data_IF_514737707591
#
_entry.id   IF_514737707591
#
_cell.length_a   1.000
_cell.length_b   1.000
_cell.length_c   1.000
_cell.angle_alpha   90.00
_cell.angle_beta   90.00
_cell.angle_gamma   90.00
#
_symmetry.space_group_name_H-M   'P 1'
#
loop_
_entity.id
_entity.type
_entity.pdbx_description
1 polymer ?
#
# COMPACT_ATOMS: atom_id res chain seq x y z
N UNK A 1 4.40 70.99 -3.90
CA UNK A 1 2.84 69.99 -4.02
C UNK A 1 3.12 68.72 -5.00
N UNK A 2 3.90 67.46 -4.85
CA UNK A 2 3.81 66.53 -5.79
C UNK A 2 3.18 65.29 -4.89
N UNK A 3 1.77 64.49 -5.83
CA UNK A 3 0.99 63.58 -5.05
C UNK A 3 1.69 62.17 -5.51
N UNK A 4 1.94 61.51 -4.15
CA UNK A 4 2.76 59.65 -4.13
C UNK A 4 1.59 59.20 -4.53
N UNK A 5 1.21 58.61 -5.54
CA UNK A 5 0.41 57.81 -6.01
C UNK A 5 0.53 56.44 -5.55
N UNK A 6 -0.16 56.20 -4.39
CA UNK A 6 -0.86 54.49 -4.94
C UNK A 6 -0.01 52.95 -4.71
N UNK A 7 0.69 52.86 -3.93
CA UNK A 7 -0.30 51.16 -3.76
C UNK A 7 1.02 50.15 -4.40
N UNK A 8 1.72 49.23 -3.66
CA UNK A 8 2.98 48.67 -4.08
C UNK A 8 1.95 46.85 -3.43
N UNK A 9 2.33 46.22 -4.43
CA UNK A 9 1.04 45.10 -4.77
C UNK A 9 1.29 44.28 -3.74
N UNK A 10 0.22 43.50 -3.45
CA UNK A 10 0.19 42.37 -2.98
C UNK A 10 1.29 40.84 -3.03
N UNK A 11 1.36 40.27 -1.88
CA UNK A 11 2.32 39.30 -1.28
C UNK A 11 2.33 39.00 -0.36
N UNK A 12 1.03 37.96 0.35
CA UNK A 12 0.61 36.98 0.86
C UNK A 12 0.07 35.41 0.26
N UNK A 13 0.44 34.94 -0.45
CA UNK A 13 -0.18 33.96 -0.81
C UNK A 13 0.82 32.82 -0.98
N UNK A 14 1.93 32.57 -0.51
CA UNK A 14 2.70 31.43 0.03
C UNK A 14 2.88 31.63 1.27
N UNK A 15 2.02 30.75 1.86
CA UNK A 15 1.84 30.52 3.01
C UNK A 15 1.39 28.75 3.17
N UNK A 16 -0.05 28.64 2.63
CA UNK A 16 -0.68 27.15 2.59
C UNK A 16 -0.08 26.32 1.54
N UNK A 17 0.74 26.55 0.54
CA UNK A 17 1.26 25.45 -0.18
C UNK A 17 1.87 24.57 0.62
N UNK A 18 2.91 25.46 1.20
CA UNK A 18 4.47 25.14 2.44
C UNK A 18 3.42 24.25 3.01
N UNK A 19 2.41 24.61 4.05
CA UNK A 19 1.95 23.56 5.23
C UNK A 19 1.49 22.04 4.86
N UNK A 20 1.11 22.00 3.21
CA UNK A 20 0.94 20.78 3.07
C UNK A 20 2.34 19.63 2.89
N UNK A 21 2.85 20.45 1.78
CA UNK A 21 4.87 19.70 2.20
C UNK A 21 4.96 19.37 2.93
N UNK A 22 4.88 20.24 3.59
CA UNK A 22 5.53 20.16 5.23
C UNK A 22 5.38 19.03 6.47
N UNK A 23 3.99 18.46 6.35
CA UNK A 23 3.74 17.78 6.86
C UNK A 23 4.53 15.87 7.24
N UNK A 24 5.22 15.68 5.83
CA UNK A 24 5.68 14.54 4.88
C UNK A 24 7.42 14.50 5.58
N UNK A 25 7.62 15.31 6.35
CA UNK A 25 9.40 14.92 7.01
C UNK A 25 9.92 13.98 8.06
N UNK A 26 8.33 13.79 8.79
CA UNK A 26 8.93 12.37 9.83
C UNK A 26 8.87 11.20 9.14
N UNK A 27 9.65 10.64 10.25
CA UNK A 27 10.24 9.51 9.54
C UNK A 27 9.01 8.58 8.65
N UNK A 28 8.55 8.13 7.99
CA UNK A 28 7.47 7.79 7.29
C UNK A 28 7.68 5.72 8.28
N UNK A 29 6.50 5.97 9.22
CA UNK A 29 5.85 4.89 9.87
C UNK A 29 6.09 3.62 8.96
N UNK A 30 6.67 2.41 9.03
CA UNK A 30 6.52 1.65 8.39
C UNK A 30 4.49 0.78 8.18
N UNK A 31 4.27 0.35 7.33
CA UNK A 31 2.74 -0.32 7.03
C UNK A 31 3.47 -1.12 6.44
N UNK A 32 1.79 -2.47 7.31
CA UNK A 32 1.81 -3.90 6.63
C UNK A 32 0.73 -3.59 6.02
N UNK A 33 0.96 -4.10 4.63
CA UNK A 33 -0.40 -4.87 3.67
C UNK A 33 -0.28 -6.93 4.44
N UNK A 34 -1.68 -7.01 4.89
CA UNK A 34 -2.11 -8.69 5.22
C UNK A 34 -3.37 -8.78 4.19
N UNK A 35 -3.20 -10.17 3.61
CA UNK A 35 -4.42 -10.62 2.73
C UNK A 35 -4.95 -11.82 2.98
N UNK A 36 -5.26 -12.01 3.69
CA UNK A 36 -5.97 -13.50 3.45
C UNK A 36 -6.95 -14.35 2.53
N UNK A 37 -6.54 -15.59 2.37
CA UNK A 37 -6.78 -15.99 1.28
C UNK A 37 -7.08 -17.70 1.19
N UNK A 38 -8.40 -17.71 0.53
CA UNK A 38 -8.41 -19.68 0.24
C UNK A 38 -7.77 -19.64 -1.29
N UNK A 39 -7.18 -20.80 -1.19
CA UNK A 39 -6.23 -20.99 -2.76
C UNK A 39 -7.47 -21.68 -3.83
N UNK A 40 -7.96 -21.08 -4.52
CA UNK A 40 -8.94 -21.92 -5.25
C UNK A 40 -7.77 -22.80 -6.38
N UNK A 41 -6.74 -22.23 -6.83
CA UNK A 41 -5.87 -23.46 -7.88
C UNK A 41 -4.53 -23.33 -7.69
N UNK A 42 -3.76 -24.03 -6.86
CA UNK A 42 -2.34 -23.94 -7.34
C UNK A 42 -1.39 -23.65 -8.03
N UNK A 43 -1.74 -24.39 -9.28
CA UNK A 43 -1.14 -23.60 -10.58
C UNK A 43 -1.24 -22.41 -11.05
N UNK A 44 -2.51 -21.78 -10.67
CA UNK A 44 -2.97 -20.58 -10.94
C UNK A 44 -2.34 -19.63 -10.02
N UNK A 45 -2.00 -20.26 -8.83
CA UNK A 45 -1.23 -19.61 -7.65
C UNK A 45 0.21 -19.16 -8.17
N UNK A 46 0.43 -20.24 -7.98
CA UNK A 46 2.25 -20.33 -8.62
C UNK A 46 2.70 -19.59 -9.68
N UNK A 47 2.02 -19.29 -10.87
CA UNK A 47 1.64 -18.35 -12.00
C UNK A 47 1.80 -16.69 -11.58
N UNK A 48 0.82 -16.36 -10.42
CA UNK A 48 -0.08 -15.44 -10.24
C UNK A 48 1.51 -14.72 -9.02
N UNK A 49 2.10 -15.23 -8.18
CA UNK A 49 2.89 -15.35 -7.25
C UNK A 49 3.77 -14.29 -7.46
N UNK A 50 5.02 -14.85 -8.78
CA UNK A 50 5.64 -13.66 -9.59
C UNK A 50 5.20 -12.31 -9.70
N UNK A 51 4.07 -12.92 -11.04
CA UNK A 51 3.54 -11.11 -11.30
C UNK A 51 3.36 -10.33 -10.04
N UNK A 52 2.50 -10.78 -8.79
CA UNK A 52 2.11 -9.94 -8.38
C UNK A 52 3.18 -8.94 -7.06
N UNK A 53 4.41 -9.83 -6.58
CA UNK A 53 5.46 -9.39 -6.19
C UNK A 53 6.03 -8.48 -6.82
N UNK A 54 6.35 -8.61 -8.59
CA UNK A 54 7.30 -8.19 -9.24
C UNK A 54 6.06 -6.78 -9.25
N UNK A 55 4.97 -6.67 -8.94
CA UNK A 55 4.23 -5.23 -9.26
C UNK A 55 4.74 -4.50 -7.64
N UNK A 56 4.36 -5.11 -6.75
CA UNK A 56 4.69 -4.77 -5.57
C UNK A 56 6.21 -4.20 -5.36
N UNK A 57 7.12 -4.71 -5.52
CA UNK A 57 8.84 -4.43 -5.66
C UNK A 57 8.54 -3.23 -6.84
N UNK A 58 7.95 -3.22 -7.79
CA UNK A 58 8.01 -2.13 -8.92
C UNK A 58 7.82 -0.68 -8.05
N UNK A 59 6.34 -0.98 -7.07
CA UNK A 59 6.14 0.21 -5.82
C UNK A 59 6.51 0.59 -4.75
N UNK A 60 7.29 0.05 -4.51
CA UNK A 60 8.67 0.14 -3.50
C UNK A 60 8.30 -0.77 -2.37
N UNK A 61 7.39 -1.49 -2.31
CA UNK A 61 6.90 -2.38 -1.79
C UNK A 61 7.67 -3.68 -1.44
N UNK A 62 8.16 -4.63 -0.30
CA UNK A 62 8.57 -5.39 -0.02
C UNK A 62 8.13 -6.82 0.40
N UNK A 63 7.22 -7.95 -0.52
CA UNK A 63 6.56 -9.25 -0.07
C UNK A 63 7.50 -10.06 0.76
N UNK A 64 6.75 -10.32 1.67
CA UNK A 64 7.58 -11.49 2.60
C UNK A 64 7.84 -12.59 3.07
N UNK A 65 7.52 -13.03 1.47
CA UNK A 65 7.27 -14.50 1.17
C UNK A 65 6.40 -15.19 1.68
N UNK A 66 5.59 -14.32 2.18
CA UNK A 66 4.32 -15.95 2.97
C UNK A 66 3.32 -16.45 2.22
N UNK A 67 2.68 -15.82 1.27
CA UNK A 67 1.54 -16.05 0.53
C UNK A 67 1.97 -17.44 0.34
N UNK A 68 2.46 -18.56 -0.20
CA UNK A 68 2.81 -19.96 -0.18
C UNK A 68 3.06 -20.68 0.91
N UNK A 69 3.40 -19.77 1.90
CA UNK A 69 4.09 -20.87 3.31
C UNK A 69 2.98 -21.53 3.79
N UNK A 70 3.50 -22.26 5.09
CA UNK A 70 2.78 -22.70 5.98
C UNK A 70 2.16 -22.03 6.48
N UNK A 71 0.65 -22.04 6.95
CA UNK A 71 0.41 -21.38 7.79
C UNK A 71 -0.47 -22.21 9.14
N UNK A 72 -0.14 -21.80 10.72
CA UNK A 72 0.18 -23.04 11.76
C UNK A 72 -0.95 -22.62 12.82
N UNK A 73 -1.96 -22.83 13.02
CA UNK A 73 -2.75 -22.21 14.33
C UNK A 73 -1.96 -22.34 15.76
N UNK A 74 -2.04 -21.40 16.17
CA UNK A 74 -1.28 -21.08 17.75
C UNK A 74 -2.39 -21.42 19.04
N UNK A 75 -3.45 -20.16 18.86
CA UNK A 75 -4.54 -19.81 19.79
C UNK A 75 -5.50 -19.13 19.20
N UNK A 76 -6.97 -19.12 19.34
CA UNK A 76 -7.91 -18.96 18.73
C UNK A 76 -8.71 -19.41 18.15
N UNK A 77 -9.47 -19.20 16.80
CA UNK A 77 -10.35 -19.53 15.24
C UNK A 77 -9.58 -19.92 14.87
N UNK A 78 -9.90 -20.98 13.80
CA UNK A 78 -9.12 -21.46 12.31
C UNK A 78 -7.99 -20.10 11.56
N UNK A 79 -6.90 -20.24 11.62
CA UNK A 79 -5.77 -19.62 10.59
C UNK A 79 -6.73 -19.65 9.27
N UNK A 80 -6.21 -18.48 8.11
CA UNK A 80 -6.77 -18.86 6.54
C UNK A 80 -5.87 -19.76 6.60
N UNK A 81 -5.91 -19.69 4.96
CA UNK A 81 -5.24 -20.95 4.42
C UNK A 81 -4.08 -20.51 3.75
N UNK A 82 -4.22 -19.32 3.91
CA UNK A 82 -3.29 -18.35 2.88
C UNK A 82 -2.72 -17.32 3.08
N UNK A 83 -1.47 -16.79 3.80
CA UNK A 83 -1.68 -15.34 4.57
C UNK A 83 0.02 -14.42 4.00
N UNK A 84 -0.84 -13.41 2.92
CA UNK A 84 0.58 -12.90 2.13
C UNK A 84 0.91 -11.61 3.11
N UNK A 85 1.49 -11.33 3.44
CA UNK A 85 2.62 -10.00 4.03
C UNK A 85 3.24 -9.21 3.09
N UNK A 86 2.83 -8.04 2.88
CA UNK A 86 4.16 -6.85 2.55
C UNK A 86 4.55 -5.89 3.25
N UNK A 87 5.86 -5.25 3.34
CA UNK A 87 6.16 -4.54 4.41
C UNK A 87 5.59 -2.95 3.02
N UNK A 88 5.91 -1.66 3.53
CA UNK A 88 5.71 -0.43 2.68
C UNK A 88 6.44 0.66 3.72
N UNK A 89 6.80 1.27 2.95
CA UNK A 89 7.53 2.44 3.79
C UNK A 89 7.01 3.81 4.33
N UNK A 90 5.40 3.43 3.98
CA UNK A 90 4.10 3.96 4.68
C UNK A 90 2.73 3.60 4.63
N UNK A 91 2.11 3.86 5.60
CA UNK A 91 0.42 3.55 4.78
C UNK A 91 -0.37 4.19 3.69
N UNK A 92 0.31 5.28 3.21
CA UNK A 92 0.14 5.94 2.16
C UNK A 92 0.22 5.13 0.88
N UNK A 93 1.53 4.73 1.08
CA UNK A 93 1.94 4.29 -0.14
C UNK A 93 1.37 2.59 -0.43
N UNK A 94 1.14 2.37 0.89
CA UNK A 94 0.39 0.61 0.36
C UNK A 94 -0.73 0.46 -0.27
N UNK A 95 -1.77 1.53 0.31
CA UNK A 95 -2.69 2.03 -0.01
C UNK A 95 -3.00 2.49 -1.84
N UNK A 96 -2.37 3.04 -2.02
CA UNK A 96 -1.65 3.81 -2.97
C UNK A 96 -1.54 2.73 -4.57
N UNK A 97 -0.62 1.78 -3.67
CA UNK A 97 -0.70 0.48 -4.41
C UNK A 97 -2.08 -0.89 -4.55
N UNK A 98 -2.39 -0.67 -3.72
CA UNK A 98 -3.63 -1.41 -3.86
C UNK A 98 -4.74 -1.00 -4.67
N UNK A 99 -4.82 0.30 -4.88
CA UNK A 99 -5.99 1.06 -5.43
C UNK A 99 -5.28 1.83 -6.90
N UNK A 100 -3.90 1.33 -7.32
CA UNK A 100 -3.50 1.47 -8.60
C UNK A 100 -3.82 0.36 -9.99
N UNK A 101 -4.08 0.87 -10.91
CA UNK A 101 -3.98 0.29 -12.35
C UNK A 101 -2.97 -1.13 -12.23
N UNK A 102 -1.86 -1.12 -12.21
CA UNK A 102 -0.67 -2.10 -11.98
C UNK A 102 -1.42 -3.46 -10.33
N UNK A 103 -2.01 -3.26 -9.54
CA UNK A 103 -2.47 -3.81 -9.02
C UNK A 103 -4.38 -4.59 -9.48
N UNK A 104 -5.00 -3.87 -9.86
CA UNK A 104 -6.14 -4.25 -10.51
C UNK A 104 -5.70 -4.84 -11.55
N UNK A 105 -4.78 -4.62 -12.86
CA UNK A 105 -4.48 -5.11 -13.88
C UNK A 105 -4.43 -6.74 -13.68
N UNK A 106 -4.02 -7.50 -12.46
CA UNK A 106 -3.82 -8.65 -11.67
C UNK A 106 -4.85 -9.30 -11.82
N UNK A 107 -6.18 -8.66 -11.46
CA UNK A 107 -7.64 -9.27 -10.65
C UNK A 107 -7.58 -10.59 -11.59
N UNK A 108 -7.42 -10.81 -12.78
CA UNK A 108 -8.01 -11.81 -13.54
C UNK A 108 -7.12 -12.77 -13.40
N UNK A 109 -5.51 -12.77 -13.53
CA UNK A 109 -5.19 -13.93 -12.47
C UNK A 109 -5.19 -14.51 -10.90
N UNK A 110 -5.23 -13.52 -10.20
CA UNK A 110 -5.94 -13.61 -8.75
C UNK A 110 -6.96 -14.24 -8.82
N UNK A 111 -8.37 -13.78 -9.39
CA UNK A 111 -9.27 -14.65 -8.95
C UNK A 111 -9.54 -15.83 -9.11
N UNK A 112 -9.10 -16.45 -10.52
CA UNK A 112 -8.31 -18.05 -10.70
C UNK A 112 -7.55 -18.61 -9.34
N UNK A 113 -6.56 -17.82 -8.76
CA UNK A 113 -5.48 -18.06 -8.33
C UNK A 113 -6.45 -18.59 -6.56
N UNK A 114 -6.63 -17.35 -6.27
CA UNK A 114 -7.32 -17.10 -5.06
C UNK A 114 -8.66 -16.71 -4.58
N UNK A 115 -9.12 -17.00 -3.90
CA UNK A 115 -10.44 -15.97 -3.45
C UNK A 115 -9.94 -15.03 -1.76
N UNK A 116 -10.00 -14.03 -2.35
CA UNK A 116 -9.58 -13.16 -0.80
C UNK A 116 -10.25 -12.81 -0.07
N UNK A 117 -10.51 -13.27 1.43
CA UNK A 117 -11.54 -12.88 2.52
C UNK A 117 -11.14 -11.72 2.93
N UNK A 118 -10.00 -11.46 3.10
CA UNK A 118 -10.09 -9.65 3.71
C UNK A 118 -8.56 -9.21 3.39
N UNK A 119 -8.56 -8.57 3.00
CA UNK A 119 -7.29 -7.33 2.64
C UNK A 119 -7.75 -6.11 3.23
N UNK A 120 -6.36 -6.01 4.52
CA UNK A 120 -6.37 -4.55 5.47
C UNK A 120 -4.62 -3.87 4.99
N UNK A 121 -4.42 -3.15 5.29
CA UNK A 121 -2.83 -2.62 6.04
C UNK A 121 -3.20 -2.03 7.31
N UNK A 122 -1.81 -2.03 7.96
CA UNK A 122 -1.58 -2.00 9.15
C UNK A 122 -0.22 -0.97 9.58
N UNK A 123 -0.45 0.03 10.07
CA UNK A 123 0.83 0.89 10.31
C UNK A 123 1.53 0.39 11.82
N UNK A 124 2.92 0.73 10.96
CA UNK A 124 3.04 0.21 13.02
C UNK A 124 3.05 1.43 14.14
N UNK A 125 3.18 1.13 15.32
CA UNK A 125 3.32 2.15 16.10
C UNK A 125 5.06 2.89 16.38
N UNK A 126 4.39 4.13 16.95
CA UNK A 126 5.59 5.15 16.94
C UNK A 126 6.19 4.77 18.64
#
# INVERSE_FOLDING_TARGET
>A
MKTYTMTLLAGVAIGAIALQGLHAQGAKTKAYSISEAEILDPSFQATYLPAARKAIEAAHGRALRTAAGRVVQIEGGPPPKSAAIVEWESLDDAVAFYKSKAWTDLAPQRDKAVKVMRRYVVEAEK
#
